data_IF_954710970516
#
_entry.id   IF_954710970516
#
_cell.length_a   1.000
_cell.length_b   1.000
_cell.length_c   1.000
_cell.angle_alpha   90.00
_cell.angle_beta   90.00
_cell.angle_gamma   90.00
#
_symmetry.space_group_name_H-M   'P 1'
#
loop_
_entity.id
_entity.type
_entity.pdbx_description
1 polymer ?
#
# COMPACT_ATOMS: atom_id res chain seq x y z
N UNK A 1 6.39 9.12 15.81
CA UNK A 1 7.72 9.30 15.60
C UNK A 1 7.41 8.11 14.28
N UNK A 2 7.44 8.12 13.16
CA UNK A 2 7.87 7.37 11.89
C UNK A 2 9.18 6.99 12.49
N UNK A 3 8.79 5.04 12.33
CA UNK A 3 9.83 3.95 12.48
C UNK A 3 9.90 4.16 11.08
N UNK A 4 11.77 4.56 10.47
CA UNK A 4 11.82 4.02 9.26
C UNK A 4 12.53 2.63 9.62
N UNK A 5 11.67 1.93 8.43
CA UNK A 5 11.83 0.25 8.66
C UNK A 5 12.46 0.12 7.05
N UNK A 6 13.49 -0.74 7.19
CA UNK A 6 14.14 -1.29 6.25
C UNK A 6 14.13 -2.25 5.45
N UNK A 7 13.06 -1.63 4.66
CA UNK A 7 12.22 -2.82 4.01
C UNK A 7 12.73 -4.44 2.80
N UNK A 8 13.97 -3.53 2.96
CA UNK A 8 15.39 -4.29 1.47
C UNK A 8 14.47 -4.62 0.22
N UNK A 9 14.79 -5.04 -0.57
CA UNK A 9 14.47 -5.46 -2.13
C UNK A 9 13.55 -6.65 -1.86
N UNK A 10 11.94 -6.02 -1.99
CA UNK A 10 11.43 -6.82 -2.37
C UNK A 10 10.62 -7.24 -4.04
N UNK A 11 11.48 -8.70 -4.08
CA UNK A 11 11.46 -9.30 -5.44
C UNK A 11 10.76 -9.91 -6.10
N UNK A 12 9.70 -8.92 -5.97
CA UNK A 12 8.36 -9.25 -6.93
C UNK A 12 7.86 -8.08 -8.41
N UNK A 13 7.27 -8.75 -8.82
CA UNK A 13 6.97 -8.10 -10.21
C UNK A 13 6.10 -7.05 -10.05
N UNK A 14 5.75 -5.71 -10.00
CA UNK A 14 4.25 -4.56 -10.01
C UNK A 14 3.77 -4.60 -10.80
N UNK A 15 4.23 -4.96 -12.16
CA UNK A 15 3.22 -5.03 -13.68
C UNK A 15 2.20 -6.70 -13.10
N UNK A 16 2.16 -6.86 -12.20
CA UNK A 16 1.83 -7.88 -12.46
C UNK A 16 0.51 -8.26 -11.18
N UNK A 17 -0.10 -8.48 -11.15
CA UNK A 17 -1.38 -8.49 -10.11
C UNK A 17 -1.30 -9.87 -8.95
N UNK A 18 -0.73 -10.81 -9.24
CA UNK A 18 0.37 -11.15 -8.31
C UNK A 18 1.23 -10.67 -7.50
N UNK A 19 2.12 -10.30 -8.13
CA UNK A 19 2.94 -9.53 -7.68
C UNK A 19 3.32 -8.19 -6.89
N UNK A 20 1.92 -7.57 -7.29
CA UNK A 20 1.29 -6.21 -6.40
C UNK A 20 1.12 -6.57 -5.28
N UNK A 21 0.15 -8.40 -5.18
CA UNK A 21 -0.58 -8.68 -3.93
C UNK A 21 0.72 -8.89 -3.08
N UNK A 22 1.38 -9.82 -3.32
CA UNK A 22 2.47 -10.43 -2.61
C UNK A 22 3.74 -9.17 -1.59
N UNK A 23 3.80 -7.79 -2.78
CA UNK A 23 4.04 -6.53 -2.46
C UNK A 23 3.02 -6.37 -1.27
N UNK A 24 2.00 -5.90 -1.31
CA UNK A 24 1.27 -5.20 -0.61
C UNK A 24 1.27 -5.96 0.95
N UNK A 25 0.86 -7.55 0.62
CA UNK A 25 1.06 -8.62 1.79
C UNK A 25 2.36 -7.88 2.63
N UNK A 26 3.46 -8.22 2.03
CA UNK A 26 5.27 -8.01 2.40
C UNK A 26 4.86 -6.61 3.46
N UNK A 27 4.29 -5.62 3.00
CA UNK A 27 4.12 -4.02 3.51
C UNK A 27 3.27 -4.21 4.71
N UNK A 28 1.99 -5.14 4.31
CA UNK A 28 0.94 -4.90 5.30
C UNK A 28 1.79 -5.93 6.60
N UNK A 29 2.76 -6.21 6.80
CA UNK A 29 3.17 -6.69 8.01
C UNK A 29 3.76 -5.82 8.92
N UNK A 30 4.40 -5.10 8.23
CA UNK A 30 4.88 -3.52 9.09
C UNK A 30 3.92 -2.48 9.16
N UNK A 31 2.63 -2.85 8.95
CA UNK A 31 1.38 -1.98 9.30
C UNK A 31 1.36 -1.51 10.80
N UNK A 32 1.66 -0.18 11.23
CA UNK A 32 1.91 0.03 12.65
C UNK A 32 0.60 -0.24 13.50
N UNK A 33 0.77 -0.95 14.49
CA UNK A 33 -0.82 -0.93 15.27
C UNK A 33 -0.96 -0.09 16.24
N UNK A 34 -2.34 0.23 16.53
CA UNK A 34 -2.81 1.02 18.09
C UNK A 34 -2.56 0.46 19.54
N UNK A 35 -2.93 0.91 20.50
CA UNK A 35 -2.71 -0.07 21.83
C UNK A 35 -3.55 -1.05 22.12
N UNK A 36 -4.54 -1.04 21.06
CA UNK A 36 -5.25 -2.35 21.18
C UNK A 36 -4.87 -3.41 20.17
N UNK A 37 -3.61 -3.62 19.77
CA UNK A 37 -3.29 -3.96 18.15
C UNK A 37 -3.98 -3.93 17.35
N UNK A 38 -5.24 -3.22 16.87
CA UNK A 38 -5.34 -3.06 15.53
C UNK A 38 -4.86 -2.26 15.00
N UNK A 39 -4.49 -2.62 13.51
CA UNK A 39 -3.80 -2.25 12.53
C UNK A 39 -4.62 -0.45 11.59
N UNK A 40 -3.44 0.20 12.10
CA UNK A 40 -3.79 1.88 11.74
C UNK A 40 -3.63 2.26 9.68
N UNK A 41 -4.30 2.86 9.65
CA UNK A 41 -4.08 2.75 7.88
C UNK A 41 -3.31 3.35 7.30
N UNK A 42 -2.59 2.74 6.50
CA UNK A 42 -1.09 3.65 5.95
C UNK A 42 -1.77 4.11 4.41
N UNK A 43 -1.01 5.54 4.28
CA UNK A 43 -1.39 5.60 3.03
C UNK A 43 -0.50 4.68 1.89
N UNK A 44 -0.67 4.38 1.03
CA UNK A 44 0.09 4.16 -0.22
C UNK A 44 0.08 4.99 -1.22
N UNK A 45 1.12 5.60 -1.46
CA UNK A 45 1.54 6.36 -2.37
C UNK A 45 1.75 5.71 -3.94
N UNK A 46 1.32 5.95 -4.92
CA UNK A 46 1.94 5.45 -6.25
C UNK A 46 1.37 6.50 -7.48
N UNK A 47 1.91 6.09 -8.61
CA UNK A 47 1.13 6.83 -9.92
C UNK A 47 -0.28 6.19 -10.47
N UNK A 48 -1.06 6.55 -11.28
CA UNK A 48 -2.35 5.78 -11.37
C UNK A 48 -2.19 4.74 -11.68
N UNK A 49 -1.82 3.95 -12.40
CA UNK A 49 -1.73 2.41 -12.90
C UNK A 49 -1.82 1.38 -11.99
N UNK A 50 -0.39 2.09 -10.76
CA UNK A 50 0.23 1.10 -9.93
C UNK A 50 -0.91 1.33 -8.74
N UNK A 51 -1.66 2.78 -8.68
CA UNK A 51 -2.81 3.16 -7.55
C UNK A 51 -3.95 1.95 -8.35
N UNK A 52 -4.23 2.18 -9.70
CA UNK A 52 -5.73 1.04 -9.95
C UNK A 52 -5.20 -0.37 -10.26
N UNK A 53 -3.77 -0.78 -10.07
CA UNK A 53 -3.67 -2.31 -9.71
C UNK A 53 -3.59 -2.69 -8.11
N UNK A 54 -3.29 -1.62 -7.14
CA UNK A 54 -3.70 -1.73 -6.26
C UNK A 54 -5.10 -2.00 -5.04
N UNK A 55 -5.48 -1.42 -6.04
CA UNK A 55 -7.15 -1.28 -5.80
C UNK A 55 -7.66 -2.60 -6.44
N UNK A 56 -7.53 -3.16 -7.53
CA UNK A 56 -7.94 -4.68 -8.28
C UNK A 56 -7.25 -5.52 -7.28
N UNK A 57 -6.47 -5.65 -6.86
CA UNK A 57 -5.67 -6.69 -5.66
C UNK A 57 -6.83 -6.41 -4.43
N UNK A 58 -6.77 -5.16 -3.82
CA UNK A 58 -7.36 -5.24 -3.13
C UNK A 58 -8.82 -5.69 -2.70
N UNK A 59 -9.46 -5.53 -3.90
CA UNK A 59 -11.06 -6.08 -4.43
C UNK A 59 -11.02 -7.40 -4.03
N UNK A 60 -9.94 -7.79 -5.00
CA UNK A 60 -9.67 -9.75 -4.83
C UNK A 60 -9.29 -10.24 -4.22
N UNK A 61 -8.47 -9.69 -3.16
CA UNK A 61 -8.66 -10.31 -1.24
C UNK A 61 -9.72 -9.74 -0.30
N UNK A 62 -10.60 -9.04 -1.04
CA UNK A 62 -11.62 -8.71 0.04
C UNK A 62 -12.66 -9.58 0.86
N UNK A 63 -12.37 -10.78 0.28
CA UNK A 63 -13.00 -12.32 0.70
C UNK A 63 -12.26 -13.00 1.49
N UNK A 64 -10.97 -12.41 1.66
CA UNK A 64 -9.65 -13.35 2.70
C UNK A 64 -10.08 -13.89 4.01
N UNK A 65 -10.39 -14.97 3.67
CA UNK A 65 -10.78 -15.84 5.35
C UNK A 65 -9.95 -15.22 6.40
N UNK A 66 -8.33 -15.00 6.59
CA UNK A 66 -7.64 -13.86 7.11
C UNK A 66 -7.94 -12.73 6.84
N UNK A 67 -8.62 -11.62 8.25
CA UNK A 67 -8.36 -10.55 7.54
C UNK A 67 -7.38 -9.36 7.49
N UNK A 68 -6.26 -10.01 8.12
CA UNK A 68 -5.25 -9.47 7.74
C UNK A 68 -4.74 -9.88 6.35
N UNK A 69 -4.98 -10.49 5.56
CA UNK A 69 -5.05 -10.83 4.63
C UNK A 69 -5.44 -9.80 3.18
N UNK A 70 -6.46 -9.40 3.85
CA UNK A 70 -7.55 -8.04 3.03
C UNK A 70 -7.11 -7.03 2.19
N UNK A 71 -5.44 -6.85 2.94
CA UNK A 71 -5.31 -5.45 2.69
C UNK A 71 -6.14 -4.24 2.66
N UNK A 72 -6.99 -4.48 3.84
CA UNK A 72 -8.13 -3.06 4.00
C UNK A 72 -7.36 -1.87 4.35
N UNK A 73 -6.22 -1.90 5.22
CA UNK A 73 -5.44 -0.95 5.82
C UNK A 73 -4.37 0.21 4.97
N UNK A 74 -4.28 -0.94 3.86
CA UNK A 74 -3.15 -0.10 2.73
C UNK A 74 -4.32 0.83 2.27
N UNK A 75 -4.25 2.19 2.06
CA UNK A 75 -5.73 3.10 1.56
C UNK A 75 -4.67 3.10 0.39
N UNK A 76 -4.79 2.97 -1.11
CA UNK A 76 -4.10 3.84 -2.00
C UNK A 76 -4.41 5.16 -2.06
N UNK A 77 -3.54 5.65 -3.30
CA UNK A 77 -3.71 7.02 -3.65
C UNK A 77 -2.84 7.89 -4.25
N UNK A 78 -3.35 8.16 -5.46
CA UNK A 78 -2.20 8.95 -6.62
C UNK A 78 -1.53 9.76 -6.00
N UNK A 79 -0.45 9.55 -6.55
CA UNK A 79 0.91 10.37 -5.85
C UNK A 79 0.81 11.27 -7.02
N UNK A 80 0.31 12.62 -6.90
CA UNK A 80 0.28 13.79 -8.26
C UNK A 80 1.72 14.65 -7.93
N UNK A 81 2.42 14.09 -8.86
CA UNK A 81 3.84 14.44 -8.97
C UNK A 81 3.25 16.17 -9.88
N UNK A 82 2.64 16.06 -10.30
CA UNK A 82 1.85 17.21 -10.92
C UNK A 82 1.47 18.61 -10.20
N UNK A 83 0.93 18.40 -9.17
CA UNK A 83 0.24 18.90 -8.45
C UNK A 83 1.33 19.16 -7.39
N UNK A 84 2.35 18.31 -7.29
CA UNK A 84 3.64 18.51 -6.28
C UNK A 84 4.30 20.47 -6.54
N UNK A 85 4.71 19.52 -8.73
CA UNK A 85 5.09 20.59 -9.23
C UNK A 85 4.33 21.97 -9.12
N UNK A 86 2.75 22.20 -9.31
CA UNK A 86 2.16 23.40 -9.08
C UNK A 86 2.18 23.88 -7.67
N UNK A 87 2.42 23.21 -6.63
CA UNK A 87 2.39 23.48 -5.23
C UNK A 87 3.70 24.61 -5.23
N UNK A 88 4.58 24.06 -5.86
CA UNK A 88 5.99 24.46 -5.86
C UNK A 88 6.15 25.58 -6.81
N UNK A 89 5.74 25.80 -8.12
CA UNK A 89 5.88 26.98 -8.71
C UNK A 89 5.20 28.57 -7.48
N UNK A 90 6.14 28.79 -7.62
CA UNK A 90 6.36 30.35 -6.76
C UNK A 90 5.40 31.53 -8.15
#
# INVERSE_FOLDING_TARGET
>A
MLLKINLGVVKENPATCKGVIEIMKYINRYTPRDVEGKPLPIICHGDQPSVERMIECRIAMSSSALPMDRLEVLIQRPQNFHKRVVLLQV
#
